data_IF_665238327012
#
_entry.id   IF_665238327012
#
_cell.length_a   1.000
_cell.length_b   1.000
_cell.length_c   1.000
_cell.angle_alpha   90.00
_cell.angle_beta   90.00
_cell.angle_gamma   90.00
#
_symmetry.space_group_name_H-M   'P 1'
#
loop_
_entity.id
_entity.type
_entity.pdbx_description
1 polymer ?
#
# COMPACT_ATOMS: atom_id res chain seq x y z
N UNK A 1 -5.39 5.72 1.63
CA UNK A 1 -5.37 4.81 2.87
C UNK A 1 -5.65 5.58 3.83
N UNK A 2 -5.06 5.40 5.25
CA UNK A 2 -5.70 5.69 6.44
C UNK A 2 -6.66 6.85 6.41
N UNK A 3 -6.26 7.63 6.04
CA UNK A 3 -7.06 9.04 5.80
C UNK A 3 -8.10 8.96 4.78
N UNK A 4 -8.17 7.62 4.06
CA UNK A 4 -9.04 7.81 3.31
C UNK A 4 -8.43 8.54 1.83
N UNK A 5 -7.48 8.89 1.42
CA UNK A 5 -6.72 9.92 0.87
C UNK A 5 -6.28 8.38 -0.78
N UNK A 6 -6.99 8.64 -1.49
CA UNK A 6 -6.46 7.95 -2.99
C UNK A 6 -5.04 8.25 -3.10
N UNK A 7 -4.33 7.26 -3.47
CA UNK A 7 -2.85 7.15 -3.45
C UNK A 7 -2.22 7.38 -4.68
N UNK A 8 -1.61 7.92 -5.57
CA UNK A 8 -1.30 7.94 -6.85
C UNK A 8 0.38 7.58 -6.40
N UNK A 9 1.78 6.40 -6.77
CA UNK A 9 2.97 6.08 -6.05
C UNK A 9 3.55 5.80 -6.79
N UNK A 10 4.92 5.78 -7.30
CA UNK A 10 5.74 5.82 -8.41
C UNK A 10 6.39 4.27 -8.49
N UNK A 11 6.26 3.82 -9.51
CA UNK A 11 6.66 2.25 -9.95
C UNK A 11 8.77 2.28 -10.03
N UNK A 12 8.88 1.76 -8.70
CA UNK A 12 9.83 2.14 -8.65
C UNK A 12 11.07 1.01 -7.79
N UNK A 13 11.65 0.21 -7.79
CA UNK A 13 12.47 -0.59 -7.35
C UNK A 13 12.46 -0.39 -5.61
N UNK A 14 13.53 0.78 -6.02
CA UNK A 14 13.78 0.95 -4.43
C UNK A 14 12.62 1.97 -3.16
N UNK A 15 11.24 1.47 -3.93
CA UNK A 15 10.38 1.83 -3.41
C UNK A 15 9.07 0.66 -3.17
N UNK A 16 9.11 0.53 -1.53
CA UNK A 16 8.06 0.00 -0.91
C UNK A 16 6.62 0.00 -1.49
N UNK A 17 6.38 0.86 -2.33
CA UNK A 17 4.92 1.39 -3.02
C UNK A 17 3.66 0.15 -3.81
N UNK A 18 4.29 -0.50 -4.05
CA UNK A 18 3.90 -1.51 -4.82
C UNK A 18 3.39 -2.67 -3.80
N UNK A 19 4.21 -2.94 -2.85
CA UNK A 19 3.77 -3.82 -1.86
C UNK A 19 2.51 -3.16 -0.85
N UNK A 20 3.28 -1.73 -0.24
CA UNK A 20 2.00 -0.84 0.34
C UNK A 20 0.85 -1.06 0.16
N UNK A 21 0.31 -0.74 -1.51
CA UNK A 21 -0.22 0.27 -2.14
C UNK A 21 -1.32 -0.69 -2.62
N UNK A 22 -0.60 -2.52 -3.28
CA UNK A 22 -1.19 -3.01 -3.94
C UNK A 22 -1.97 -2.20 -4.76
N UNK A 23 -3.57 -2.75 -5.23
CA UNK A 23 -5.01 -2.78 -5.50
C UNK A 23 -5.94 -1.46 -4.76
N UNK A 24 -5.09 -0.39 -4.04
CA UNK A 24 -5.89 0.06 -2.82
C UNK A 24 -4.81 1.66 -3.36
N UNK A 25 -4.41 1.51 -4.43
CA UNK A 25 -3.92 2.58 -4.85
C UNK A 25 -3.47 2.83 -6.30
N UNK A 26 -3.12 3.37 -6.95
CA UNK A 26 -2.78 3.75 -8.28
C UNK A 26 -0.87 3.49 -8.65
N UNK A 27 -0.29 2.76 -8.97
CA UNK A 27 1.34 2.26 -9.32
C UNK A 27 1.32 3.12 -11.01
N UNK A 28 2.62 3.78 -10.73
CA UNK A 28 2.73 4.85 -11.91
C UNK A 28 4.13 4.73 -12.72
N UNK A 29 4.28 4.76 -13.86
CA UNK A 29 5.75 5.11 -14.38
C UNK A 29 6.07 6.46 -13.35
N UNK A 30 7.36 6.47 -14.07
CA UNK A 30 8.01 7.56 -12.89
C UNK A 30 8.39 9.02 -13.46
N UNK A 31 7.13 9.14 -14.35
CA UNK A 31 7.21 9.91 -15.81
C UNK A 31 6.51 10.82 -15.44
N UNK A 32 6.88 12.10 -15.99
CA UNK A 32 5.40 13.21 -15.73
C UNK A 32 4.19 12.89 -16.48
N UNK A 33 4.59 12.29 -17.62
CA UNK A 33 3.44 12.12 -18.48
C UNK A 33 2.45 11.14 -17.74
N UNK A 34 2.90 9.90 -17.37
CA UNK A 34 2.30 8.95 -16.69
C UNK A 34 1.81 9.81 -15.29
N UNK A 35 2.59 10.58 -14.88
CA UNK A 35 1.95 10.86 -13.17
C UNK A 35 0.80 11.81 -13.77
N UNK A 36 0.96 12.89 -14.81
CA UNK A 36 -0.29 13.56 -15.14
C UNK A 36 -1.39 13.04 -15.18
N UNK A 37 -1.24 11.97 -16.41
CA UNK A 37 -2.45 11.05 -16.32
C UNK A 37 -3.44 10.80 -15.59
N UNK A 38 -2.53 10.25 -14.64
CA UNK A 38 -3.55 9.67 -13.24
C UNK A 38 -3.69 10.22 -12.74
N UNK A 39 -3.51 11.41 -12.52
CA UNK A 39 -3.87 12.50 -11.78
C UNK A 39 -4.90 12.96 -12.45
N UNK A 40 -5.37 13.31 -13.63
CA UNK A 40 -6.38 14.02 -14.45
C UNK A 40 -7.75 12.49 -14.41
N UNK A 41 -6.96 11.61 -14.09
CA UNK A 41 -8.13 10.53 -14.01
C UNK A 41 -8.61 10.40 -12.94
N UNK A 42 -7.73 11.18 -11.78
CA UNK A 42 -8.20 10.28 -10.26
C UNK A 42 -9.03 11.95 -9.91
N UNK A 43 -8.99 12.84 -10.20
CA UNK A 43 -9.65 14.59 -10.48
C UNK A 43 -11.05 13.76 -11.02
N UNK A 44 -11.24 13.25 -12.36
CA UNK A 44 -11.99 12.79 -12.99
C UNK A 44 -12.87 11.73 -12.55
N UNK A 45 -12.69 11.14 -11.08
CA UNK A 45 -13.51 10.23 -10.43
C UNK A 45 -12.69 8.63 -10.33
N UNK A 46 -11.98 8.53 -10.94
CA UNK A 46 -11.28 7.74 -11.00
C UNK A 46 -11.04 7.01 -9.24
N UNK A 47 -11.47 5.72 -8.84
CA UNK A 47 -10.94 5.34 -7.80
C UNK A 47 -10.26 3.68 -7.82
N UNK A 48 -9.34 3.52 -6.77
CA UNK A 48 -8.74 2.27 -7.33
C UNK A 48 -9.69 0.82 -6.98
N UNK A 49 -9.26 -0.35 -7.16
CA UNK A 49 -10.20 -1.21 -7.22
C UNK A 49 -10.45 -1.39 -5.77
N UNK A 50 -9.67 -1.51 -4.66
CA UNK A 50 -10.28 -1.24 -3.60
C UNK A 50 -9.72 -0.21 -2.74
N UNK A 51 -10.90 -0.39 -1.66
CA UNK A 51 -10.65 0.57 -0.51
C UNK A 51 -9.84 1.03 0.01
N UNK A 52 -9.32 2.51 -0.13
CA UNK A 52 -7.46 3.21 0.39
C UNK A 52 -7.59 2.47 1.89
N UNK A 53 -8.97 2.84 2.68
CA UNK A 53 -8.82 3.31 3.80
C UNK A 53 -8.56 1.47 4.87
N UNK A 54 -9.39 0.60 4.09
CA UNK A 54 -9.83 -0.84 4.74
C UNK A 54 -8.72 -1.49 4.11
N UNK A 55 -7.70 -1.17 3.08
CA UNK A 55 -6.40 -2.29 2.98
C UNK A 55 -5.14 -1.65 3.74
N UNK A 56 -5.36 0.20 4.41
CA UNK A 56 -4.92 0.58 5.40
C UNK A 56 -4.38 -0.06 6.55
N UNK A 57 -5.57 -0.72 7.34
CA UNK A 57 -5.83 -1.27 8.31
C UNK A 57 -5.03 -2.47 8.52
N UNK A 58 -4.70 -3.33 7.51
CA UNK A 58 -3.26 -4.43 7.10
C UNK A 58 -2.16 -3.60 7.58
N UNK A 59 -1.80 -2.60 8.07
CA UNK A 59 -0.50 -1.78 8.11
C UNK A 59 -0.34 -1.33 9.93
N UNK A 60 -1.92 -1.84 10.27
CA UNK A 60 -2.19 -0.97 11.59
C UNK A 60 -1.07 -1.67 12.60
N UNK A 61 -0.50 -0.65 13.75
CA UNK A 61 0.75 -1.22 14.65
C UNK A 61 0.05 -2.55 15.13
N UNK A 62 -0.94 -2.52 16.02
CA UNK A 62 -1.61 -3.64 16.63
C UNK A 62 -1.17 -5.12 15.86
N UNK A 63 -1.83 -5.16 14.90
CA UNK A 63 -1.95 -6.28 13.74
C UNK A 63 -0.47 -6.64 13.64
N UNK A 64 0.65 -5.46 13.26
CA UNK A 64 2.18 -5.92 12.58
C UNK A 64 2.83 -6.03 14.07
N UNK A 65 2.38 -5.50 15.36
CA UNK A 65 2.82 -6.24 16.54
C UNK A 65 2.76 -7.96 17.04
N UNK A 66 1.34 -8.08 16.64
CA UNK A 66 0.98 -9.49 16.75
C UNK A 66 1.24 -9.77 15.74
N UNK A 67 1.81 -10.02 14.54
CA UNK A 67 2.22 -10.92 13.56
C UNK A 67 3.99 -10.78 14.05
N UNK A 68 4.73 -9.80 14.47
CA UNK A 68 6.03 -10.00 14.95
C UNK A 68 6.19 -10.83 16.21
N UNK A 69 5.40 -10.51 17.10
CA UNK A 69 5.50 -11.74 18.28
C UNK A 69 5.51 -13.00 17.83
N UNK A 70 4.21 -13.28 17.01
CA UNK A 70 4.00 -14.56 16.04
C UNK A 70 5.22 -15.33 16.11
N UNK A 71 5.86 -14.36 14.86
CA UNK A 71 6.98 -14.78 14.29
C UNK A 71 8.82 -14.89 15.53
N UNK A 72 8.60 -14.26 16.64
CA UNK A 72 9.30 -14.45 17.29
C UNK A 72 9.25 -15.61 18.11
N UNK A 73 7.90 -15.92 18.63
CA UNK A 73 7.35 -16.82 19.26
C UNK A 73 8.11 -18.65 18.45
N UNK A 74 7.68 -18.68 17.49
CA UNK A 74 8.02 -19.49 16.32
C UNK A 74 9.39 -20.01 16.50
N UNK A 75 10.06 -19.07 16.50
CA UNK A 75 11.69 -18.94 16.57
C UNK A 75 12.16 -19.31 17.77
N UNK A 76 11.55 -18.91 19.17
CA UNK A 76 11.59 -19.21 20.58
C UNK A 76 11.65 -20.73 20.31
N UNK A 77 10.14 -21.42 19.87
CA UNK A 77 9.83 -22.94 20.29
C UNK A 77 10.51 -24.01 18.58
N UNK A 78 11.29 -22.99 17.93
CA UNK A 78 11.83 -23.85 16.99
C UNK A 78 11.42 -24.36 15.81
N UNK A 79 10.27 -23.88 15.68
CA UNK A 79 8.69 -24.12 14.89
C UNK A 79 9.02 -23.00 13.58
N UNK A 80 10.11 -23.00 13.05
CA UNK A 80 10.01 -21.71 11.65
C UNK A 80 9.79 -22.63 10.61
#
# INVERSE_FOLDING_TARGET
MAADCTVIAADHPESAADEVIADAGFLVKPTVDALTAQLDAALGSARPPASPADHAQKYDWDAIAEQAETAYQRAIDGTW
#
